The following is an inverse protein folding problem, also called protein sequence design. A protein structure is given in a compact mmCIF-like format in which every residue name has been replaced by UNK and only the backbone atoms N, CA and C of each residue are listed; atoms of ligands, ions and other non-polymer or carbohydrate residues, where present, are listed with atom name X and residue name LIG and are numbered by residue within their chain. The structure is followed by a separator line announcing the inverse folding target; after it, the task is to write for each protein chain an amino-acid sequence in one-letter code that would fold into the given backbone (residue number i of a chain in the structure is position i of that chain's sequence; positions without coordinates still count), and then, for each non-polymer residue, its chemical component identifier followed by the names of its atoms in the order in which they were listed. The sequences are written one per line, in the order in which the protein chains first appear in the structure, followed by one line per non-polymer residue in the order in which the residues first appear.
data_IF_678049856380
#
_entry.id   IF_678049856380
#
_cell.length_a   1.000
_cell.length_b   1.000
_cell.length_c   1.000
_cell.angle_alpha   90.00
_cell.angle_beta   90.00
_cell.angle_gamma   90.00
#
_symmetry.space_group_name_H-M   'P 1'
#
loop_
_entity.id
_entity.type
_entity.pdbx_description
1 polymer ?
#
# COMPACT_ATOMS: atom_id res chain seq x y z
N UNK A 1 12.34 111.49 -2.28
CA UNK A 1 11.89 110.97 -3.24
C UNK A 1 12.20 109.65 -4.29
N UNK A 2 13.70 109.18 -4.28
CA UNK A 2 14.17 107.76 -4.59
C UNK A 2 13.49 106.70 -2.92
N UNK A 3 13.86 106.66 -2.34
CA UNK A 3 13.63 105.97 -1.51
C UNK A 3 12.11 105.44 -1.10
N UNK A 4 11.12 106.64 -0.92
CA UNK A 4 9.98 106.75 -0.78
C UNK A 4 9.04 105.80 -2.18
N UNK A 5 9.73 105.84 -3.15
CA UNK A 5 9.45 105.17 -4.64
C UNK A 5 9.95 103.82 -3.89
N UNK A 6 11.20 103.30 -3.72
CA UNK A 6 11.63 102.34 -3.69
C UNK A 6 10.64 101.25 -2.33
N UNK A 7 10.15 101.82 -1.31
CA UNK A 7 9.33 101.18 -0.21
C UNK A 7 7.81 101.06 -0.94
N UNK A 8 7.38 101.98 -1.76
CA UNK A 8 5.90 101.47 -3.05
C UNK A 8 6.16 100.59 -3.64
N UNK A 9 7.54 100.51 -4.33
CA UNK A 9 7.86 99.57 -5.23
C UNK A 9 8.02 98.04 -4.75
N UNK A 10 8.56 98.09 -3.53
CA UNK A 10 8.90 97.05 -2.17
C UNK A 10 7.19 96.12 -1.90
N UNK A 11 6.74 97.43 -1.39
CA UNK A 11 5.43 97.20 -1.43
C UNK A 11 4.16 96.72 -2.25
N UNK A 12 4.25 96.61 -3.46
CA UNK A 12 3.95 97.05 -4.28
C UNK A 12 3.83 94.94 -4.99
N UNK A 13 5.48 94.92 -5.10
CA UNK A 13 6.06 93.46 -5.09
C UNK A 13 5.82 92.61 -4.33
N UNK A 14 5.09 92.98 -2.59
CA UNK A 14 5.00 92.07 -1.87
C UNK A 14 3.27 91.59 -2.08
N UNK A 15 2.46 92.12 -2.36
CA UNK A 15 1.65 92.51 -2.40
C UNK A 15 1.11 91.74 -3.90
N UNK A 16 1.67 91.63 -5.08
CA UNK A 16 1.77 90.93 -6.24
C UNK A 16 2.08 89.44 -6.03
N UNK A 17 3.38 89.24 -4.89
CA UNK A 17 3.85 87.84 -4.84
C UNK A 17 2.81 87.16 -3.91
N UNK A 18 2.18 87.77 -3.05
CA UNK A 18 1.04 87.17 -2.43
C UNK A 18 -0.10 87.13 -2.94
N UNK A 19 -0.37 87.78 -3.99
CA UNK A 19 -1.80 87.58 -5.05
C UNK A 19 -1.09 86.39 -6.00
N UNK A 20 -0.37 86.21 -6.35
CA UNK A 20 0.45 84.94 -7.11
C UNK A 20 -0.17 83.83 -6.29
N UNK A 21 0.61 83.93 -5.02
CA UNK A 21 0.56 82.82 -4.12
C UNK A 21 -1.20 82.36 -3.53
N UNK A 22 -1.53 83.40 -3.23
CA UNK A 22 -3.20 83.07 -3.26
C UNK A 22 -4.00 82.82 -4.35
N UNK A 23 -3.56 82.94 -5.60
CA UNK A 23 -4.01 82.26 -7.09
C UNK A 23 -3.54 80.79 -7.45
N UNK A 24 -2.23 80.57 -7.08
CA UNK A 24 -1.55 79.37 -6.90
C UNK A 24 -2.14 78.21 -5.79
N UNK A 25 -2.82 79.16 -4.54
CA UNK A 25 -3.40 78.02 -4.11
C UNK A 25 -4.89 77.77 -4.24
N UNK A 26 -5.73 78.69 -4.55
CA UNK A 26 -7.06 78.57 -4.94
C UNK A 26 -6.86 77.40 -6.12
N UNK A 27 -6.20 78.20 -6.99
CA UNK A 27 -5.87 76.35 -8.11
C UNK A 27 -5.61 74.94 -7.72
N UNK A 28 -4.88 74.77 -6.75
CA UNK A 28 -4.62 73.66 -6.30
C UNK A 28 -5.88 73.41 -5.36
N UNK A 29 -6.37 74.17 -4.96
CA UNK A 29 -7.55 73.74 -3.52
C UNK A 29 -8.59 73.50 -4.50
N UNK A 30 -8.99 74.04 -5.39
CA UNK A 30 -9.48 73.89 -6.67
C UNK A 30 -9.94 72.54 -7.59
N UNK A 31 -8.30 71.70 -7.80
CA UNK A 31 -7.87 70.82 -8.00
C UNK A 31 -8.09 69.53 -7.25
N UNK A 32 -8.09 69.39 -5.86
CA UNK A 32 -7.91 68.62 -4.91
C UNK A 32 -9.53 68.46 -4.37
N UNK A 33 -10.24 69.57 -4.71
CA UNK A 33 -12.08 69.66 -4.65
C UNK A 33 -12.97 68.41 -5.67
N UNK A 34 -11.85 68.80 -6.96
CA UNK A 34 -12.24 68.16 -7.74
C UNK A 34 -12.14 66.64 -8.16
N UNK A 35 -11.48 66.70 -7.40
CA UNK A 35 -10.48 65.21 -7.25
C UNK A 35 -11.56 64.47 -6.40
N UNK A 36 -11.98 64.89 -5.03
CA UNK A 36 -12.43 64.53 -3.58
C UNK A 36 -13.85 64.11 -4.31
N UNK A 37 -14.57 65.53 -5.38
CA UNK A 37 -15.82 64.81 -5.90
C UNK A 37 -15.95 63.92 -7.00
N UNK A 38 -14.71 63.02 -7.63
CA UNK A 38 -14.37 62.24 -8.40
C UNK A 38 -14.34 60.78 -7.48
N UNK A 39 -13.28 61.27 -6.39
CA UNK A 39 -13.14 60.04 -5.61
C UNK A 39 -14.46 59.36 -4.59
N UNK A 40 -15.38 60.03 -4.58
CA UNK A 40 -16.44 60.06 -3.31
C UNK A 40 -17.13 59.15 -4.33
N UNK A 41 -18.01 59.43 -5.12
CA UNK A 41 -19.17 57.66 -6.06
C UNK A 41 -17.87 56.49 -6.16
N UNK A 42 -16.78 56.93 -6.37
CA UNK A 42 -15.61 55.87 -6.64
C UNK A 42 -15.69 54.72 -5.14
N UNK A 43 -15.48 55.77 -4.09
CA UNK A 43 -15.42 55.16 -2.73
C UNK A 43 -17.00 54.22 -2.42
N UNK A 44 -18.06 54.70 -2.78
CA UNK A 44 -19.47 54.19 -2.70
C UNK A 44 -19.78 52.89 -3.31
N UNK A 45 -19.04 53.05 -4.43
CA UNK A 45 -19.02 51.53 -5.50
C UNK A 45 -18.80 50.50 -4.77
N UNK A 46 -16.87 50.73 -4.66
CA UNK A 46 -16.15 50.28 -4.09
C UNK A 46 -16.85 49.61 -2.84
N UNK A 47 -16.97 50.15 -1.69
CA UNK A 47 -17.64 50.00 -0.49
C UNK A 47 -18.69 49.02 -0.82
N UNK A 48 -19.76 48.91 -1.60
CA UNK A 48 -21.01 48.37 -2.06
C UNK A 48 -20.34 46.86 -2.72
N UNK A 49 -19.41 46.86 -3.13
CA UNK A 49 -18.89 45.77 -3.98
C UNK A 49 -18.26 45.08 -3.20
N UNK A 50 -17.35 45.36 -1.92
CA UNK A 50 -16.98 44.62 -0.97
C UNK A 50 -18.01 44.11 -0.08
N UNK A 51 -19.04 45.39 0.24
CA UNK A 51 -20.75 44.45 1.33
C UNK A 51 -20.95 43.07 0.34
N UNK A 52 -20.89 43.33 -1.25
CA UNK A 52 -21.58 42.25 -1.67
C UNK A 52 -20.27 41.07 -1.52
N UNK A 53 -19.33 41.39 -1.69
CA UNK A 53 -18.17 40.13 -1.68
C UNK A 53 -18.16 39.90 -0.47
N UNK A 54 -17.96 40.10 1.03
CA UNK A 54 -18.63 39.89 2.11
C UNK A 54 -19.63 38.88 1.98
N UNK A 55 -21.11 39.21 1.73
CA UNK A 55 -21.94 38.30 1.82
C UNK A 55 -21.67 37.58 0.94
N UNK A 56 -21.47 37.09 -0.19
CA UNK A 56 -21.20 36.07 -0.74
C UNK A 56 -20.08 34.97 -0.10
N UNK A 57 -19.12 35.47 0.66
CA UNK A 57 -17.97 34.42 1.44
C UNK A 57 -18.71 34.31 2.28
N UNK A 58 -19.62 34.97 3.02
CA UNK A 58 -21.11 34.38 3.99
C UNK A 58 -21.94 33.61 4.03
N UNK A 59 -22.17 33.56 2.69
CA UNK A 59 -23.21 32.16 2.00
C UNK A 59 -22.22 31.04 2.07
N UNK A 60 -20.63 31.12 1.52
CA UNK A 60 -20.38 30.20 0.94
C UNK A 60 -19.68 29.49 2.32
N UNK A 61 -19.53 30.21 3.65
CA UNK A 61 -18.53 29.62 4.47
C UNK A 61 -19.03 28.47 5.13
N UNK A 62 -20.56 28.22 5.46
CA UNK A 62 -20.76 27.14 5.73
C UNK A 62 -20.24 25.58 5.13
N UNK A 63 -20.70 25.85 3.88
CA UNK A 63 -20.80 24.62 2.72
C UNK A 63 -19.37 24.27 2.99
N UNK A 64 -18.15 25.36 3.00
CA UNK A 64 -16.42 25.05 3.40
C UNK A 64 -16.60 24.03 4.50
N UNK A 65 -16.75 24.61 5.66
CA UNK A 65 -17.23 23.87 6.77
C UNK A 65 -17.31 22.71 6.73
N UNK A 66 -18.49 22.26 6.79
CA UNK A 66 -18.96 21.20 6.25
C UNK A 66 -18.25 20.08 5.31
N UNK A 67 -18.27 20.32 4.13
CA UNK A 67 -16.91 19.75 3.63
C UNK A 67 -15.44 18.88 3.88
N UNK A 68 -14.83 20.37 4.86
CA UNK A 68 -13.56 20.05 5.20
C UNK A 68 -14.54 19.17 6.09
N UNK A 69 -14.88 18.97 7.54
CA UNK A 69 -15.56 18.36 8.06
C UNK A 69 -15.84 16.57 8.02
N UNK A 70 -16.30 16.88 6.55
CA UNK A 70 -16.28 15.44 5.50
C UNK A 70 -15.44 15.05 5.73
N UNK A 71 -14.81 15.42 4.78
CA UNK A 71 -13.12 15.36 4.31
C UNK A 71 -12.17 15.10 5.68
N UNK A 72 -12.28 15.07 6.36
CA UNK A 72 -11.37 15.16 7.29
C UNK A 72 -11.81 13.76 7.88
N UNK A 73 -13.00 13.53 8.35
CA UNK A 73 -13.54 12.48 8.79
C UNK A 73 -12.84 10.92 7.70
N UNK A 74 -13.41 11.07 6.44
CA UNK A 74 -13.47 9.87 5.19
C UNK A 74 -11.55 10.28 5.41
N UNK A 75 -11.04 11.02 5.48
CA UNK A 75 -9.26 10.98 5.99
C UNK A 75 -9.15 10.03 6.56
N UNK A 76 -9.56 10.29 8.24
CA UNK A 76 -9.43 9.13 8.77
C UNK A 76 -9.32 8.06 8.88
N UNK A 77 -11.11 7.87 7.94
CA UNK A 77 -11.36 5.96 8.12
C UNK A 77 -10.57 5.95 7.08
N UNK A 78 -10.30 6.36 5.96
CA UNK A 78 -9.30 5.89 4.96
C UNK A 78 -8.14 5.21 5.59
N UNK A 79 -7.33 6.29 6.26
CA UNK A 79 -6.01 5.87 7.20
C UNK A 79 -5.94 4.40 7.90
N UNK A 80 -7.24 4.83 8.23
CA UNK A 80 -7.66 3.80 9.79
C UNK A 80 -7.56 2.42 8.77
N UNK A 81 -8.19 2.36 7.36
CA UNK A 81 -8.17 0.95 7.27
C UNK A 81 -7.40 0.93 5.91
N UNK A 82 -6.34 1.65 5.57
CA UNK A 82 -4.89 1.39 5.52
C UNK A 82 -3.89 0.98 6.48
N UNK A 83 -4.07 0.92 7.62
CA UNK A 83 -3.00 0.61 8.83
C UNK A 83 -3.85 -0.49 9.20
N UNK A 84 -5.05 -1.01 8.88
CA UNK A 84 -5.85 -2.49 8.65
C UNK A 84 -5.02 -3.20 7.88
N UNK A 85 -5.04 -2.57 6.67
CA UNK A 85 -4.53 -3.73 5.67
C UNK A 85 -3.17 -3.42 5.37
N UNK A 86 -2.30 -2.55 5.90
CA UNK A 86 -1.11 -2.50 5.77
C UNK A 86 -0.20 -3.93 7.26
N UNK A 87 -1.05 -3.79 8.62
CA UNK A 87 -0.73 -4.98 9.34
C UNK A 87 -1.31 -6.14 9.06
N UNK A 88 -2.25 -6.10 8.46
CA UNK A 88 -1.91 -7.57 7.63
C UNK A 88 -1.15 -8.37 6.78
N UNK A 89 -1.29 -7.21 5.83
CA UNK A 89 0.21 -7.65 4.78
C UNK A 89 1.33 -7.85 5.41
N UNK A 90 1.45 -7.15 6.22
CA UNK A 90 3.04 -7.23 6.84
C UNK A 90 3.41 -8.35 7.85
N UNK A 91 2.06 -9.25 8.40
CA UNK A 91 2.00 -10.34 8.82
C UNK A 91 2.24 -11.40 8.31
N UNK A 92 1.57 -11.53 6.91
CA UNK A 92 1.84 -12.61 5.89
C UNK A 92 2.76 -12.27 5.20
N UNK A 93 3.61 -11.62 4.87
CA UNK A 93 4.93 -10.94 4.70
C UNK A 93 5.95 -11.76 5.40
N UNK A 94 5.83 -11.55 6.51
CA UNK A 94 6.60 -12.30 7.36
C UNK A 94 6.39 -13.23 7.28
N UNK A 95 5.27 -13.94 7.58
CA UNK A 95 5.30 -15.97 7.10
C UNK A 95 5.85 -16.01 5.88
N UNK A 96 5.31 -15.23 5.08
CA UNK A 96 5.89 -16.01 3.44
C UNK A 96 7.75 -16.07 3.52
N UNK A 97 8.08 -14.73 3.98
CA UNK A 97 9.61 -14.30 4.15
C UNK A 97 10.63 -15.71 5.05
N UNK A 98 9.64 -16.64 5.84
CA UNK A 98 9.93 -18.01 6.51
C UNK A 98 10.10 -18.72 5.65
N UNK A 99 8.69 -19.27 4.96
CA UNK A 99 8.54 -20.21 4.08
C UNK A 99 9.08 -20.34 2.73
N UNK A 100 9.90 -18.97 1.98
CA UNK A 100 10.00 -19.01 0.68
C UNK A 100 11.60 -19.70 0.97
N UNK A 101 12.23 -19.17 2.11
CA UNK A 101 13.92 -20.20 2.07
C UNK A 101 14.05 -21.43 2.19
N UNK A 102 12.89 -21.68 3.00
CA UNK A 102 12.61 -23.27 3.53
C UNK A 102 12.37 -24.11 2.35
N UNK A 103 11.16 -23.46 1.36
CA UNK A 103 10.83 -23.93 0.21
C UNK A 103 11.80 -23.86 -0.98
N UNK A 104 12.93 -23.01 -0.94
CA UNK A 104 13.65 -23.06 -1.95
C UNK A 104 14.83 -24.38 -1.53
N UNK A 105 15.44 -23.79 -0.27
CA UNK A 105 16.12 -24.85 0.21
C UNK A 105 15.56 -26.25 -0.13
N UNK A 106 14.11 -26.57 -0.13
CA UNK A 106 13.98 -27.98 -0.36
C UNK A 106 13.97 -28.42 -1.70
N UNK A 107 13.52 -27.04 -2.41
CA UNK A 107 13.79 -27.14 -4.10
C UNK A 107 15.04 -27.65 -4.45
N UNK A 108 16.38 -26.87 -3.66
CA UNK A 108 17.55 -26.98 -4.45
C UNK A 108 18.23 -28.25 -3.92
N UNK A 109 16.97 -29.07 -2.70
CA UNK A 109 17.72 -30.48 -1.94
C UNK A 109 17.52 -31.28 -3.19
N UNK A 110 16.44 -31.29 -3.92
CA UNK A 110 16.28 -31.93 -5.09
C UNK A 110 16.74 -32.20 -5.99
N UNK A 111 17.81 -31.15 -6.03
CA UNK A 111 18.43 -30.80 -7.18
C UNK A 111 19.51 -31.69 -7.15
N UNK A 112 19.74 -32.00 -5.24
CA UNK A 112 21.16 -32.55 -5.47
C UNK A 112 21.17 -33.77 -5.35
N UNK A 113 19.90 -34.84 -5.10
CA UNK A 113 19.19 -36.20 -5.25
C UNK A 113 19.96 -36.93 -6.52
N UNK A 114 20.97 -37.47 -6.46
CA UNK A 114 20.90 -38.61 -7.73
C UNK A 114 20.23 -39.57 -8.22
N UNK A 115 19.83 -39.53 -9.52
CA UNK A 115 19.50 -41.06 -9.76
C UNK A 115 19.68 -42.64 -9.41
N UNK A 116 21.02 -42.57 -9.21
CA UNK A 116 21.47 -43.72 -8.58
C UNK A 116 20.63 -44.04 -6.84
N UNK A 117 21.06 -42.86 -5.66
CA UNK A 117 20.44 -42.86 -4.77
C UNK A 117 18.92 -43.32 -4.47
N UNK A 118 18.40 -42.82 -5.46
CA UNK A 118 16.49 -43.19 -6.01
C UNK A 118 16.47 -44.32 -6.40
N UNK A 119 17.12 -45.41 -6.77
CA UNK A 119 17.39 -46.30 -7.21
C UNK A 119 17.51 -47.67 -5.96
N UNK A 120 18.35 -46.90 -5.34
CA UNK A 120 18.68 -47.49 -3.94
C UNK A 120 17.83 -47.85 -3.33
N UNK A 121 17.08 -46.88 -2.58
CA UNK A 121 16.01 -46.99 -2.24
C UNK A 121 14.73 -47.76 -2.28
N UNK A 122 14.69 -47.98 -3.53
CA UNK A 122 13.02 -48.56 -4.53
C UNK A 122 13.35 -49.67 -4.18
N UNK A 123 14.98 -50.28 -4.63
CA UNK A 123 15.24 -51.88 -4.26
C UNK A 123 14.94 -52.27 -2.88
N UNK A 124 14.53 -52.03 -2.24
CA UNK A 124 14.58 -51.94 -0.56
C UNK A 124 13.36 -53.09 -0.57
N UNK A 125 13.20 -54.19 -0.67
CA UNK A 125 12.01 -54.75 -0.53
C UNK A 125 11.35 -54.68 0.85
N UNK A 126 11.72 -54.37 1.76
CA UNK A 126 11.15 -53.46 3.02
C UNK A 126 11.57 -52.21 3.41
N UNK A 127 10.91 -51.45 3.66
CA UNK A 127 11.64 -49.99 3.55
C UNK A 127 11.46 -49.58 4.99
N UNK A 128 12.70 -49.03 5.68
CA UNK A 128 12.38 -48.25 6.94
C UNK A 128 11.20 -47.48 7.04
N UNK A 129 10.52 -47.50 8.31
CA UNK A 129 9.31 -47.00 8.96
C UNK A 129 9.40 -45.70 8.48
N UNK A 130 10.57 -44.72 8.49
CA UNK A 130 10.53 -43.32 8.43
C UNK A 130 10.61 -43.55 6.71
N UNK A 131 11.19 -44.10 5.69
CA UNK A 131 11.36 -43.75 4.97
C UNK A 131 9.82 -44.09 4.16
N UNK A 132 9.46 -45.28 4.52
CA UNK A 132 7.45 -45.70 4.06
C UNK A 132 6.67 -44.58 4.33
N UNK A 133 7.04 -43.92 5.72
CA UNK A 133 5.95 -42.46 5.92
C UNK A 133 6.22 -41.17 5.26
N UNK A 134 7.39 -41.06 4.13
CA UNK A 134 7.65 -40.17 3.43
C UNK A 134 7.16 -40.43 2.33
N UNK A 135 7.50 -41.87 1.66
CA UNK A 135 7.07 -42.40 0.44
C UNK A 135 5.72 -42.08 0.07
N UNK A 136 4.85 -42.39 1.25
CA UNK A 136 3.31 -42.29 1.38
C UNK A 136 3.10 -40.97 1.37
N UNK A 137 3.28 -40.11 2.04
CA UNK A 137 2.80 -38.83 2.07
C UNK A 137 2.98 -38.36 0.66
N UNK A 138 4.15 -38.07 0.22
CA UNK A 138 4.14 -37.62 -1.37
C UNK A 138 3.41 -38.54 -2.06
N UNK A 139 2.54 -39.64 -1.88
CA UNK A 139 1.52 -40.71 -2.68
C UNK A 139 0.37 -39.66 -2.61
N UNK A 140 -0.15 -39.24 -1.26
CA UNK A 140 -0.78 -38.68 -1.01
C UNK A 140 -0.98 -37.14 -1.68
N UNK A 141 0.40 -36.83 -1.66
CA UNK A 141 0.29 -35.38 -2.08
C UNK A 141 0.13 -35.52 -3.27
N UNK A 142 0.05 -36.58 -4.28
CA UNK A 142 -0.01 -37.06 -5.53
C UNK A 142 -1.23 -37.13 -6.04
N UNK A 143 -2.07 -37.47 -5.16
CA UNK A 143 -3.34 -38.39 -5.30
C UNK A 143 -3.37 -39.60 -5.68
N UNK A 144 -2.47 -40.10 -5.25
CA UNK A 144 -1.97 -41.67 -5.90
C UNK A 144 -2.44 -42.76 -5.02
N UNK A 145 -3.41 -43.34 -5.46
CA UNK A 145 -4.55 -44.49 -4.69
C UNK A 145 -3.49 -45.26 -4.02
N UNK A 146 -3.50 -45.47 -3.10
CA UNK A 146 -2.91 -47.04 -2.64
C UNK A 146 -3.14 -48.45 -2.96
N UNK A 147 -2.68 -49.22 -2.84
CA UNK A 147 -2.82 -50.71 -3.12
C UNK A 147 -3.27 -51.62 -2.47
N UNK A 148 -4.24 -52.18 -2.19
CA UNK A 148 -4.88 -52.95 -1.05
C UNK A 148 -4.00 -54.24 -1.11
N UNK A 149 -2.89 -54.59 -0.61
CA UNK A 149 -2.41 -56.39 -0.64
C UNK A 149 -2.70 -57.21 1.53
N UNK A 150 -2.47 -58.06 1.21
CA UNK A 150 -2.79 -58.52 2.59
C UNK A 150 -1.82 -58.47 3.22
N UNK A 151 -1.86 -58.22 4.65
CA UNK A 151 -1.34 -57.49 5.61
C UNK A 151 -0.09 -58.58 5.73
N UNK A 152 1.32 -58.51 5.85
CA UNK A 152 2.28 -59.23 6.07
C UNK A 152 2.24 -59.87 7.74
N UNK A 153 1.79 -58.99 8.80
CA UNK A 153 1.59 -60.27 9.48
C UNK A 153 0.61 -61.12 9.96
N UNK A 154 -0.83 -60.71 8.95
CA UNK A 154 -2.25 -61.58 9.67
C UNK A 154 -2.65 -61.51 8.10
N UNK A 155 -2.36 -62.87 7.37
CA UNK A 155 -3.13 -62.69 6.09
C UNK A 155 -4.39 -62.60 5.96
N UNK A 156 -5.77 -62.77 6.62
CA UNK A 156 -6.81 -62.21 6.95
C UNK A 156 -7.06 -60.82 6.95
N UNK A 157 -6.23 -60.06 6.78
CA UNK A 157 -6.39 -58.27 6.94
C UNK A 157 -5.85 -57.94 5.53
N UNK A 158 -6.64 -57.13 5.07
CA UNK A 158 -6.12 -55.96 3.79
C UNK A 158 -5.74 -54.97 4.49
N UNK A 159 -4.15 -54.47 3.85
CA UNK A 159 -4.27 -53.41 4.74
C UNK A 159 -3.59 -52.44 3.30
N UNK A 160 -4.08 -51.03 3.60
CA UNK A 160 -3.62 -50.04 2.27
C UNK A 160 -2.02 -49.73 2.29
N UNK A 161 -1.98 -50.26 1.35
CA UNK A 161 -0.17 -50.45 1.18
C UNK A 161 0.22 -48.99 0.23
N UNK A 162 0.61 -48.43 0.51
CA UNK A 162 1.52 -47.06 -0.47
C UNK A 162 2.25 -47.01 -1.04
N UNK A 163 3.30 -48.67 -0.49
CA UNK A 163 4.83 -48.70 -1.02
C UNK A 163 4.98 -48.58 -2.75
N UNK A 164 3.88 -50.44 -2.92
CA UNK A 164 4.06 -50.48 -4.11
C UNK A 164 3.73 -49.12 -5.04
N UNK A 165 2.97 -48.30 -5.53
CA UNK A 165 2.47 -47.09 -5.47
C UNK A 165 4.06 -46.60 -5.53
N UNK A 166 3.96 -46.61 -4.17
CA UNK A 166 5.74 -45.51 -4.19
C UNK A 166 6.55 -45.87 -5.10
N UNK A 167 6.82 -47.22 -5.29
CA UNK A 167 7.97 -47.71 -6.45
C UNK A 167 7.86 -47.68 -7.48
N UNK A 168 6.46 -47.73 -7.79
CA UNK A 168 6.43 -47.64 -9.36
C UNK A 168 6.56 -45.83 -9.93
N UNK A 169 5.84 -44.73 -8.94
CA UNK A 169 6.26 -43.38 -8.82
C UNK A 169 7.60 -42.98 -9.00
N UNK A 170 8.28 -43.49 -8.05
CA UNK A 170 9.68 -43.49 -8.30
C UNK A 170 10.81 -44.07 -9.13
N UNK A 171 10.57 -45.34 -10.05
CA UNK A 171 10.66 -45.36 -11.13
C UNK A 171 10.59 -44.52 -12.25
N UNK A 172 9.89 -43.52 -12.27
CA UNK A 172 9.92 -42.92 -13.43
C UNK A 172 10.91 -41.52 -13.24
N UNK A 173 11.86 -41.42 -14.44
CA UNK A 173 13.09 -40.85 -15.06
C UNK A 173 12.80 -39.22 -14.40
N UNK A 174 11.58 -38.86 -14.80
CA UNK A 174 10.84 -37.55 -14.51
C UNK A 174 10.76 -36.98 -13.20
N UNK A 175 10.40 -38.04 -12.32
CA UNK A 175 10.11 -38.01 -10.94
C UNK A 175 10.57 -36.75 -10.13
N UNK A 176 11.74 -36.64 -9.33
CA UNK A 176 12.11 -35.29 -9.51
C UNK A 176 11.86 -34.24 -9.90
N UNK A 177 11.72 -34.02 -11.38
CA UNK A 177 11.01 -33.06 -12.02
C UNK A 177 9.46 -33.04 -11.63
N UNK A 178 8.49 -34.18 -11.68
CA UNK A 178 7.39 -34.02 -11.46
C UNK A 178 7.35 -33.08 -9.84
N UNK A 179 8.16 -33.62 -8.72
CA UNK A 179 7.88 -33.08 -7.30
C UNK A 179 8.29 -31.40 -7.44
N UNK A 180 8.91 -31.32 -8.39
CA UNK A 180 9.59 -29.79 -8.41
C UNK A 180 8.80 -28.55 -9.00
N UNK A 181 7.96 -29.31 -10.49
CA UNK A 181 6.97 -28.61 -11.07
C UNK A 181 5.61 -29.32 -10.09
N UNK A 182 5.13 -29.34 -9.25
CA UNK A 182 4.00 -29.53 -8.46
C UNK A 182 3.39 -28.46 -8.07
N UNK A 183 2.14 -28.24 -8.64
CA UNK A 183 1.07 -27.31 -8.25
C UNK A 183 1.03 -27.21 -6.99
N UNK A 184 1.79 -25.97 -6.61
CA UNK A 184 1.12 -25.52 -4.86
C UNK A 184 0.30 -24.67 -4.52
N UNK A 185 -0.12 -24.19 -5.69
CA UNK A 185 -1.35 -23.37 -5.40
C UNK A 185 -2.88 -24.08 -5.18
N UNK A 186 -2.76 -25.10 -6.13
CA UNK A 186 -4.25 -25.86 -6.01
C UNK A 186 -4.20 -27.16 -5.25
N UNK A 187 -3.67 -27.22 -3.89
CA UNK A 187 -3.72 -28.41 -3.45
C UNK A 187 -5.08 -28.94 -2.65
N UNK A 188 -5.49 -29.87 -2.88
CA UNK A 188 -7.01 -30.09 -2.40
C UNK A 188 -6.97 -30.60 -0.97
N UNK A 189 -8.28 -29.52 -0.34
CA UNK A 189 -8.10 -29.22 1.39
C UNK A 189 -8.08 -30.68 2.03
N UNK A 190 -8.77 -31.89 1.14
CA UNK A 190 -8.56 -32.90 1.71
C UNK A 190 -7.59 -33.80 1.93
N UNK A 191 -6.39 -33.59 0.83
CA UNK A 191 -5.31 -33.74 0.97
C UNK A 191 -4.14 -32.93 2.08
N UNK A 192 -4.26 -31.67 2.25
CA UNK A 192 -3.75 -30.87 2.90
C UNK A 192 -4.44 -31.23 4.37
N UNK A 193 -5.51 -32.01 4.56
CA UNK A 193 -5.49 -32.20 5.91
C UNK A 193 -5.54 -33.36 6.61
N UNK A 194 -5.37 -34.30 5.68
CA UNK A 194 -4.74 -35.73 5.14
C UNK A 194 -2.93 -35.45 6.31
N UNK A 195 -2.31 -34.63 5.40
CA UNK A 195 -1.05 -34.55 5.62
C UNK A 195 -0.92 -33.54 7.37
N UNK A 196 -1.62 -32.94 7.50
CA UNK A 196 -1.07 -32.25 8.86
C UNK A 196 -1.94 -33.32 9.75
N UNK A 197 -2.54 -34.14 9.83
CA UNK A 197 -3.68 -34.84 10.76
C UNK A 197 -2.98 -35.94 10.94
N UNK A 198 -1.72 -36.43 10.00
CA UNK A 198 -1.02 -37.71 9.93
C UNK A 198 -0.20 -37.82 10.04
N UNK A 199 0.54 -36.42 9.36
CA UNK A 199 2.46 -37.08 8.95
C UNK A 199 2.94 -35.89 9.56
N UNK A 200 2.52 -34.27 9.95
CA UNK A 200 3.42 -33.30 10.26
C UNK A 200 3.70 -33.21 11.54
N UNK A 201 2.40 -34.00 12.19
CA UNK A 201 2.18 -34.13 13.70
C UNK A 201 3.42 -35.32 14.37
N UNK A 202 3.40 -35.90 13.37
CA UNK A 202 4.51 -37.28 13.82
C UNK A 202 5.93 -37.66 14.12
N UNK A 203 6.46 -37.43 15.26
CA UNK A 203 7.64 -37.36 15.69
C UNK A 203 8.61 -37.98 14.98
N UNK A 204 7.85 -38.95 13.73
CA UNK A 204 9.19 -39.67 12.98
C UNK A 204 9.08 -39.06 11.96
N UNK A 205 8.84 -37.80 11.58
CA UNK A 205 8.71 -37.23 10.20
C UNK A 205 9.62 -35.79 10.32
N UNK A 206 10.91 -36.05 11.30
CA UNK A 206 11.78 -34.78 11.32
C UNK A 206 13.09 -34.73 10.12
N UNK A 207 13.43 -33.80 9.53
CA UNK A 207 14.18 -33.71 8.16
C UNK A 207 15.62 -33.60 9.15
N UNK A 208 15.94 -33.92 10.05
CA UNK A 208 17.32 -33.71 11.16
C UNK A 208 17.48 -35.23 11.39
N UNK A 209 16.34 -36.40 11.08
CA UNK A 209 16.83 -37.54 11.50
C UNK A 209 17.06 -38.74 10.38
#
# INVERSE_FOLDING_TARGET
LAEKRAEVQGNKNRYLAGLEQLEFATQNVNGMQVELENLKPQLVISGQETEKLMAVIQSKLPGVETKRAEVTKDAEAAEAEAAICKASKDEVEADLAEAIPALNAAVAALDQIKPAEINEVKNLAKPPATVKLVAESICVMLEIKSVRIPDPNDPSRRIMDYWGPSQKMMQDNDFINKLKGYDKDNIPLKVMKNIRENYITNEAFTPAN
#
